data_IF_298745468582
#
_entry.id   IF_298745468582
#
_cell.length_a   1.000
_cell.length_b   1.000
_cell.length_c   1.000
_cell.angle_alpha   90.00
_cell.angle_beta   90.00
_cell.angle_gamma   90.00
#
_symmetry.space_group_name_H-M   'P 1'
#
loop_
_entity.id
_entity.type
_entity.pdbx_description
1 polymer ?
#
# COMPACT_ATOMS: atom_id res chain seq x y z
N UNK A 1 -40.25 -1.67 -6.61
CA UNK A 1 -39.24 -2.52 -6.35
C UNK A 1 -37.93 -1.97 -7.42
N UNK A 2 -37.90 -1.13 -7.62
CA UNK A 2 -37.00 -1.01 -8.83
C UNK A 2 -36.11 0.38 -8.53
N UNK A 3 -36.17 0.93 -7.17
CA UNK A 3 -35.73 2.19 -7.28
C UNK A 3 -34.62 2.83 -5.78
N UNK A 4 -34.06 1.28 -5.80
CA UNK A 4 -32.55 1.36 -5.19
C UNK A 4 -31.38 1.12 -5.46
N UNK A 5 -31.71 0.56 -6.74
CA UNK A 5 -30.05 0.37 -7.93
C UNK A 5 -29.47 1.47 -8.09
N UNK A 6 -30.00 2.43 -8.77
CA UNK A 6 -29.82 3.64 -8.85
C UNK A 6 -28.38 4.72 -8.19
N UNK A 7 -29.22 4.58 -6.74
CA UNK A 7 -28.25 5.27 -6.04
C UNK A 7 -26.96 4.70 -5.60
N UNK A 8 -26.45 3.76 -5.58
CA UNK A 8 -25.52 2.67 -5.25
C UNK A 8 -24.40 3.32 -6.59
N UNK A 9 -24.62 3.05 -7.34
CA UNK A 9 -23.84 3.32 -9.24
C UNK A 9 -23.06 4.71 -9.09
N UNK A 10 -24.07 5.57 -8.65
CA UNK A 10 -23.99 7.12 -8.71
C UNK A 10 -23.13 7.75 -7.31
N UNK A 11 -23.22 6.83 -6.24
CA UNK A 11 -22.32 7.81 -5.59
C UNK A 11 -20.97 6.81 -5.39
N UNK A 12 -20.62 5.47 -5.80
CA UNK A 12 -19.42 5.46 -6.33
C UNK A 12 -18.58 5.57 -7.63
N UNK A 13 -19.41 6.09 -8.59
CA UNK A 13 -18.68 7.02 -9.74
C UNK A 13 -18.07 8.53 -9.27
N UNK A 14 -19.15 9.21 -8.14
CA UNK A 14 -18.36 10.13 -7.55
C UNK A 14 -17.65 9.92 -6.51
N UNK A 15 -16.89 9.18 -5.75
CA UNK A 15 -16.23 8.81 -5.35
C UNK A 15 -14.76 8.62 -5.66
N UNK A 16 -14.77 7.97 -6.70
CA UNK A 16 -13.52 7.80 -7.64
C UNK A 16 -12.89 9.07 -8.54
N UNK A 17 -14.07 9.37 -9.17
CA UNK A 17 -13.78 10.79 -9.39
C UNK A 17 -13.24 12.04 -8.38
N UNK A 18 -13.85 11.56 -7.26
CA UNK A 18 -13.21 12.67 -6.14
C UNK A 18 -11.94 12.06 -5.71
N UNK A 19 -11.28 10.80 -5.63
CA UNK A 19 -10.13 10.36 -5.27
C UNK A 19 -8.90 10.87 -6.50
N UNK A 20 -8.99 11.01 -7.59
CA UNK A 20 -9.09 11.24 -9.03
C UNK A 20 -8.55 13.05 -8.39
N UNK A 21 -9.43 13.45 -8.08
CA UNK A 21 -9.20 15.24 -8.41
C UNK A 21 -8.62 15.35 -7.11
N UNK A 22 -8.67 14.91 -5.44
CA UNK A 22 -7.68 14.87 -4.88
C UNK A 22 -6.49 14.91 -5.01
N UNK A 23 -6.14 13.69 -5.67
CA UNK A 23 -4.77 12.69 -6.19
C UNK A 23 -4.07 14.05 -7.16
N UNK A 24 -4.86 14.78 -8.24
CA UNK A 24 -4.27 15.51 -8.98
C UNK A 24 -3.81 17.21 -8.47
N UNK A 25 -4.73 17.40 -7.81
CA UNK A 25 -4.71 18.77 -6.83
C UNK A 25 -3.11 18.32 -5.45
N UNK A 26 -3.40 17.81 -5.28
CA UNK A 26 -1.85 17.34 -4.75
C UNK A 26 -1.23 16.94 -5.25
N UNK A 27 -0.82 16.16 -6.31
CA UNK A 27 0.67 16.30 -7.24
C UNK A 27 0.85 17.53 -7.59
N UNK A 28 0.02 18.24 -7.99
CA UNK A 28 0.62 19.98 -8.51
C UNK A 28 0.73 20.76 -7.54
N UNK A 29 0.80 20.16 -6.46
CA UNK A 29 0.85 21.43 -4.84
C UNK A 29 1.91 21.05 -4.83
N UNK A 30 2.50 19.91 -5.47
CA UNK A 30 4.03 19.79 -4.54
C UNK A 30 4.66 19.90 -6.14
N UNK A 31 4.27 20.06 -7.21
CA UNK A 31 5.06 20.15 -8.06
C UNK A 31 6.33 21.26 -8.22
N UNK A 32 7.39 21.02 -8.42
CA UNK A 32 8.63 21.99 -8.55
C UNK A 32 8.26 22.90 -9.74
N UNK A 33 8.21 24.40 -10.12
CA UNK A 33 8.14 24.71 -10.91
C UNK A 33 9.42 25.09 -11.83
N UNK A 34 10.28 25.19 -10.83
CA UNK A 34 11.98 25.55 -11.62
C UNK A 34 12.87 23.98 -12.03
N UNK A 35 12.01 23.10 -11.29
CA UNK A 35 12.23 21.58 -12.43
C UNK A 35 11.62 21.59 -13.80
N UNK A 36 10.57 22.26 -13.49
CA UNK A 36 9.15 22.46 -14.47
C UNK A 36 9.91 22.68 -15.74
N UNK A 37 11.04 23.54 -15.59
CA UNK A 37 11.64 24.00 -16.57
C UNK A 37 10.77 25.92 -17.11
N UNK A 38 9.88 26.04 -16.12
CA UNK A 38 8.89 27.47 -16.16
C UNK A 38 9.54 28.78 -15.62
N UNK A 39 9.64 29.60 -16.42
CA UNK A 39 10.46 31.23 -16.22
C UNK A 39 9.47 31.66 -14.93
N UNK A 40 10.40 32.12 -13.69
CA UNK A 40 9.81 32.79 -12.36
C UNK A 40 10.27 33.96 -13.16
N UNK A 41 9.10 34.71 -13.19
CA UNK A 41 8.72 36.11 -13.29
C UNK A 41 8.62 36.42 -11.72
N UNK A 42 9.28 36.57 -11.09
CA UNK A 42 9.82 37.68 -9.76
C UNK A 42 8.83 37.98 -8.84
N UNK A 43 7.43 37.83 -9.15
CA UNK A 43 5.96 37.66 -8.54
C UNK A 43 5.89 36.73 -7.55
N UNK A 44 5.43 37.04 -6.24
CA UNK A 44 5.56 36.17 -5.08
C UNK A 44 4.23 35.36 -5.74
N UNK A 45 4.77 34.20 -5.54
CA UNK A 45 3.76 32.86 -5.99
C UNK A 45 2.51 32.89 -5.10
N UNK A 46 1.58 32.88 -5.26
CA UNK A 46 0.39 32.98 -4.28
C UNK A 46 0.02 31.38 -3.58
N UNK A 47 0.44 30.47 -4.84
CA UNK A 47 0.07 29.10 -4.41
C UNK A 47 1.53 27.96 -4.45
N UNK A 48 1.70 27.30 -3.57
CA UNK A 48 2.87 26.58 -3.46
C UNK A 48 2.80 25.65 -4.61
N UNK A 49 3.90 24.98 -5.69
CA UNK A 49 3.42 24.01 -6.61
C UNK A 49 3.20 25.12 -8.23
N UNK A 50 2.37 23.78 -8.94
CA UNK A 50 2.32 24.38 -10.25
C UNK A 50 0.98 24.81 -10.55
N UNK A 51 0.75 25.80 -10.89
CA UNK A 51 -0.51 26.37 -11.02
C UNK A 51 -1.38 25.46 -12.60
N UNK A 52 -2.98 25.53 -12.21
CA UNK A 52 -3.15 24.76 -13.75
C UNK A 52 -2.61 24.93 -15.05
N UNK A 53 -2.90 26.34 -15.19
CA UNK A 53 -2.18 26.46 -16.47
C UNK A 53 -0.78 26.14 -16.95
N UNK A 54 -0.31 26.22 -16.11
CA UNK A 54 1.36 25.57 -16.15
C UNK A 54 1.18 24.14 -16.78
N UNK A 55 0.42 23.66 -15.55
CA UNK A 55 0.68 22.03 -15.72
C UNK A 55 -0.32 21.51 -16.88
N UNK A 56 -0.96 22.54 -17.53
CA UNK A 56 -2.14 22.46 -19.14
C UNK A 56 -1.37 22.42 -20.09
N UNK A 57 -0.10 23.45 -19.91
CA UNK A 57 0.45 24.25 -21.01
C UNK A 57 1.46 23.16 -20.96
N UNK A 58 2.35 21.95 -20.15
CA UNK A 58 3.20 21.23 -19.71
C UNK A 58 2.87 19.87 -20.60
N UNK A 59 1.56 19.56 -20.30
CA UNK A 59 1.29 18.52 -20.75
C UNK A 59 0.40 18.54 -22.26
N UNK A 60 0.49 19.99 -22.77
CA UNK A 60 -0.07 19.80 -24.15
C UNK A 60 -1.32 20.03 -24.09
N UNK A 61 -2.49 20.44 -23.35
CA UNK A 61 -3.93 20.60 -23.04
C UNK A 61 -4.33 21.85 -22.79
N UNK A 62 -5.79 22.03 -22.72
CA UNK A 62 -6.26 22.84 -22.54
C UNK A 62 -6.28 23.42 -21.16
N UNK A 63 -6.07 24.38 -20.27
CA UNK A 63 -6.85 24.70 -19.12
C UNK A 63 -7.70 24.48 -18.90
N UNK A 64 -8.65 24.47 -19.59
CA UNK A 64 -10.13 24.39 -19.02
C UNK A 64 -10.53 22.53 -18.73
N UNK A 65 -9.79 22.14 -19.88
CA UNK A 65 -9.48 20.40 -19.72
C UNK A 65 -8.97 20.05 -18.73
N UNK A 66 -7.83 20.22 -18.22
CA UNK A 66 -6.71 20.08 -16.92
C UNK A 66 -8.05 20.30 -15.59
N UNK A 67 -8.66 21.57 -15.70
CA UNK A 67 -9.37 21.84 -14.58
C UNK A 67 -10.03 20.98 -14.15
N UNK A 68 -11.29 20.59 -15.39
CA UNK A 68 -12.35 19.83 -14.99
C UNK A 68 -11.92 18.11 -14.90
N UNK A 69 -10.83 17.88 -15.55
CA UNK A 69 -10.49 16.87 -14.91
C UNK A 69 -9.84 16.70 -13.47
N UNK A 70 -9.14 17.83 -13.12
CA UNK A 70 -8.52 17.87 -11.70
C UNK A 70 -10.00 18.29 -10.87
N UNK A 71 -11.14 18.71 -10.68
CA UNK A 71 -12.26 18.83 -10.73
C UNK A 71 -13.14 17.22 -10.31
N UNK A 72 -12.79 17.29 -10.68
CA UNK A 72 -13.37 14.98 -10.74
C UNK A 72 -14.54 15.39 -11.62
N UNK A 73 -14.91 16.12 -13.16
CA UNK A 73 -15.78 15.99 -13.74
C UNK A 73 -15.57 14.51 -14.69
N UNK A 74 -16.43 13.69 -15.02
CA UNK A 74 -16.56 12.78 -16.01
C UNK A 74 -15.56 13.10 -17.67
N UNK A 75 -14.36 12.84 -17.47
CA UNK A 75 -13.56 12.95 -18.49
C UNK A 75 -13.18 11.77 -18.75
N UNK A 76 -12.12 10.88 -19.66
CA UNK A 76 -11.74 10.09 -19.64
C UNK A 76 -10.31 10.26 -20.43
N UNK A 77 -9.88 10.70 -19.98
CA UNK A 77 -8.43 11.34 -21.36
C UNK A 77 -7.75 9.60 -21.88
N UNK A 78 -6.82 9.88 -22.99
CA UNK A 78 -6.25 9.06 -23.56
C UNK A 78 -5.13 8.92 -22.74
N UNK A 79 -4.87 7.89 -23.45
CA UNK A 79 -3.47 7.09 -22.62
C UNK A 79 -2.30 7.85 -22.99
N UNK A 80 -2.07 8.70 -23.56
CA UNK A 80 -0.97 9.92 -24.19
C UNK A 80 -1.18 11.27 -23.49
N UNK A 81 -2.53 11.53 -23.48
CA UNK A 81 -2.83 12.60 -22.35
C UNK A 81 -2.38 12.26 -20.96
N UNK A 82 -2.72 10.83 -20.57
CA UNK A 82 -2.57 10.86 -19.18
C UNK A 82 -0.78 10.86 -18.86
N UNK A 83 -0.45 9.84 -19.95
CA UNK A 83 1.66 10.01 -19.94
C UNK A 83 2.02 11.42 -19.95
N UNK A 84 1.37 12.56 -20.80
CA UNK A 84 1.72 14.01 -20.98
C UNK A 84 1.51 14.35 -19.63
N UNK A 85 0.15 14.50 -18.73
CA UNK A 85 0.28 14.99 -17.52
C UNK A 85 0.79 14.22 -16.65
N UNK A 86 1.02 13.40 -16.05
CA UNK A 86 1.84 12.16 -15.40
C UNK A 86 3.43 13.28 -15.74
N UNK A 87 4.03 13.53 -16.10
CA UNK A 87 4.94 14.27 -17.20
C UNK A 87 5.26 15.18 -16.55
N UNK A 88 4.13 16.35 -16.37
CA UNK A 88 4.12 17.68 -16.41
C UNK A 88 4.03 17.61 -14.82
N UNK A 89 3.52 16.79 -14.03
CA UNK A 89 3.29 16.61 -12.53
C UNK A 89 4.68 15.94 -12.14
N UNK A 90 5.70 15.54 -12.74
CA UNK A 90 6.67 14.90 -12.46
C UNK A 90 6.35 13.97 -11.52
N UNK A 91 5.06 12.59 -12.02
CA UNK A 91 4.90 11.75 -11.43
C UNK A 91 6.13 11.01 -11.36
N UNK A 92 6.21 10.19 -10.42
CA UNK A 92 7.25 8.69 -9.97
C UNK A 92 6.51 7.63 -10.64
N UNK A 93 7.09 6.40 -10.80
CA UNK A 93 6.26 5.54 -11.50
C UNK A 93 5.09 4.75 -11.00
N UNK A 94 5.60 4.55 -9.76
CA UNK A 94 3.89 4.30 -8.64
C UNK A 94 3.02 5.32 -8.70
N UNK A 95 3.04 6.88 -8.73
CA UNK A 95 2.05 7.66 -8.83
C UNK A 95 1.30 7.34 -10.18
N UNK A 96 2.58 7.27 -10.99
CA UNK A 96 1.95 7.07 -12.61
C UNK A 96 0.69 5.55 -12.84
N UNK A 97 1.18 4.58 -12.51
CA UNK A 97 0.78 3.65 -12.24
C UNK A 97 -1.03 3.79 -11.40
N UNK A 98 -0.67 4.57 -10.38
CA UNK A 98 -1.70 4.65 -9.64
C UNK A 98 -2.63 5.71 -9.91
N UNK A 99 -2.40 6.78 -10.63
CA UNK A 99 -3.04 7.68 -11.41
C UNK A 99 -4.14 6.80 -12.77
N UNK A 100 -3.38 5.98 -13.55
CA UNK A 100 -4.08 4.90 -14.49
C UNK A 100 -4.56 3.77 -13.78
N UNK A 101 -4.58 3.93 -12.99
CA UNK A 101 -5.56 2.49 -12.00
C UNK A 101 -6.98 3.68 -11.89
N UNK A 102 -6.80 4.81 -10.75
CA UNK A 102 -7.65 5.86 -10.83
C UNK A 102 -8.39 6.39 -12.49
N UNK A 103 -8.43 6.17 -13.54
CA UNK A 103 -8.73 6.06 -14.65
C UNK A 103 -9.33 4.89 -15.12
N UNK A 104 -8.59 3.94 -15.17
CA UNK A 104 -8.68 2.67 -15.60
C UNK A 104 -9.95 2.20 -15.26
N UNK A 105 -10.57 2.45 -13.49
CA UNK A 105 -11.69 2.14 -13.21
C UNK A 105 -12.85 2.89 -13.27
N UNK A 106 -13.09 4.33 -13.79
CA UNK A 106 -13.08 4.70 -14.02
C UNK A 106 -14.11 4.57 -15.56
N UNK A 107 -13.34 3.97 -16.42
CA UNK A 107 -13.99 3.96 -17.47
C UNK A 107 -14.32 2.08 -17.67
N UNK A 108 -13.49 1.36 -16.84
CA UNK A 108 -14.00 -0.40 -16.80
C UNK A 108 -15.83 -0.62 -16.44
N UNK A 109 -16.10 -1.34 -17.56
CA UNK A 109 -17.55 -1.97 -17.39
C UNK A 109 -17.27 -2.62 -15.73
N UNK A 110 -18.10 -2.74 -14.65
CA UNK A 110 -18.37 -2.91 -13.37
C UNK A 110 -18.34 -4.95 -13.65
N UNK A 111 -17.17 -5.54 -13.83
CA UNK A 111 -17.10 -6.81 -13.50
C UNK A 111 -17.64 -7.07 -12.37
N UNK A 112 -18.48 -7.73 -12.41
CA UNK A 112 -19.32 -8.85 -11.55
C UNK A 112 -18.05 -9.72 -11.15
N UNK A 113 -16.97 -9.94 -10.49
CA UNK A 113 -15.89 -10.43 -9.80
C UNK A 113 -16.46 -10.49 -8.42
N UNK A 114 -17.15 -11.64 -7.96
CA UNK A 114 -17.39 -12.04 -6.90
C UNK A 114 -15.90 -11.64 -6.22
N UNK A 115 -16.12 -11.38 -4.93
CA UNK A 115 -15.10 -11.50 -3.81
C UNK A 115 -13.67 -12.52 -4.00
N UNK A 116 -12.74 -13.31 -5.04
CA UNK A 116 -12.20 -14.28 -5.02
C UNK A 116 -11.75 -14.26 -3.43
N UNK A 117 -11.81 -15.59 -3.02
CA UNK A 117 -11.28 -16.08 -2.02
C UNK A 117 -9.27 -16.09 -2.45
N UNK A 118 -8.72 -14.86 -1.81
CA UNK A 118 -7.30 -15.09 -2.10
C UNK A 118 -6.45 -16.89 -1.78
N UNK A 119 -5.93 -17.53 -2.11
CA UNK A 119 -5.81 -18.44 -1.58
C UNK A 119 -4.04 -19.36 -2.14
N UNK A 120 -3.07 -19.21 -1.35
CA UNK A 120 -2.26 -19.28 -1.89
C UNK A 120 -1.36 -21.01 -2.49
N UNK A 121 -0.71 -21.13 -3.31
CA UNK A 121 -0.21 -21.89 -4.21
C UNK A 121 0.50 -23.34 -3.25
N UNK A 122 0.24 -24.32 -3.32
CA UNK A 122 1.17 -25.31 -2.35
C UNK A 122 2.29 -25.41 -2.24
N UNK A 123 3.00 -25.09 -3.54
CA UNK A 123 4.38 -24.72 -3.83
C UNK A 123 4.94 -23.82 -3.10
N UNK A 124 4.23 -22.34 -2.65
CA UNK A 124 4.51 -21.82 -2.20
C UNK A 124 4.79 -21.77 -0.43
N UNK A 125 3.85 -22.54 0.15
CA UNK A 125 3.49 -22.99 1.29
C UNK A 125 4.84 -23.78 1.35
N UNK A 126 5.35 -24.53 0.50
CA UNK A 126 6.84 -25.23 0.66
C UNK A 126 8.12 -24.57 0.83
N UNK A 127 7.80 -23.35 -0.21
CA UNK A 127 9.16 -22.38 0.21
C UNK A 127 8.90 -21.77 1.30
N UNK A 128 7.43 -21.34 1.83
CA UNK A 128 7.73 -20.63 3.38
C UNK A 128 8.57 -21.60 4.28
N UNK A 129 8.11 -23.28 4.03
CA UNK A 129 8.59 -24.15 5.10
C UNK A 129 10.04 -24.35 4.94
N UNK A 130 10.34 -24.11 3.41
CA UNK A 130 11.86 -24.14 3.14
C UNK A 130 12.68 -22.74 4.01
N UNK A 131 11.67 -21.68 4.04
CA UNK A 131 12.56 -20.41 4.46
C UNK A 131 13.56 -20.73 5.85
N UNK A 132 13.85 -21.47 6.56
CA UNK A 132 14.17 -21.48 7.88
C UNK A 132 14.24 -20.88 8.75
N UNK A 133 15.53 -20.43 8.01
CA UNK A 133 16.19 -18.87 8.95
C UNK A 133 15.62 -17.89 8.52
N UNK A 134 14.96 -17.65 7.51
CA UNK A 134 14.51 -16.00 7.17
C UNK A 134 12.87 -15.92 7.79
N UNK A 135 12.51 -15.29 8.39
CA UNK A 135 11.44 -15.09 8.18
C UNK A 135 10.46 -14.56 7.06
N UNK A 136 9.34 -14.89 6.55
CA UNK A 136 8.71 -14.97 5.31
C UNK A 136 7.31 -14.95 5.50
N UNK A 137 6.36 -14.31 4.57
CA UNK A 137 4.89 -13.93 4.60
C UNK A 137 4.19 -13.78 3.30
N UNK A 138 3.50 -14.13 3.02
CA UNK A 138 2.48 -13.79 1.84
C UNK A 138 1.14 -13.06 1.72
N UNK A 139 1.70 -11.66 1.74
CA UNK A 139 0.81 -10.69 1.96
C UNK A 139 -0.47 -10.95 0.18
N UNK A 140 -1.87 -11.01 1.12
CA UNK A 140 -2.73 -10.39 -0.02
C UNK A 140 -3.07 -9.15 -0.15
N UNK A 141 -3.52 -8.89 -1.39
CA UNK A 141 -4.32 -7.64 -1.82
C UNK A 141 -4.71 -6.22 -0.75
N UNK A 142 -5.38 -6.45 0.40
CA UNK A 142 -5.60 -6.00 1.36
C UNK A 142 -4.67 -5.75 2.16
N UNK A 143 -3.45 -6.37 1.98
CA UNK A 143 -2.09 -6.73 2.95
C UNK A 143 -3.16 -7.77 4.15
N UNK A 144 -3.91 -8.76 3.63
CA UNK A 144 -4.64 -9.69 4.33
C UNK A 144 -3.04 -10.92 4.26
N UNK A 145 -3.00 -11.58 5.93
CA UNK A 145 -1.94 -12.10 5.83
C UNK A 145 -2.48 -13.85 5.34
N UNK A 146 -2.05 -14.13 4.09
CA UNK A 146 -2.23 -15.02 3.56
C UNK A 146 -1.85 -16.61 4.15
N UNK A 147 -0.62 -16.02 4.29
CA UNK A 147 0.46 -17.59 4.62
C UNK A 147 1.92 -17.02 5.44
N UNK A 148 1.88 -17.43 6.19
CA UNK A 148 3.39 -17.43 6.68
C UNK A 148 4.33 -18.36 7.65
N UNK A 149 5.73 -18.38 7.57
CA UNK A 149 6.28 -19.35 7.91
C UNK A 149 6.73 -19.15 9.42
N UNK A 150 6.98 -20.01 10.36
CA UNK A 150 7.08 -20.28 11.64
C UNK A 150 8.36 -18.82 12.72
N UNK A 151 9.45 -18.74 11.63
CA UNK A 151 10.16 -17.61 11.55
C UNK A 151 9.25 -15.98 12.04
N UNK A 152 8.26 -16.18 10.65
CA UNK A 152 7.57 -14.64 10.83
C UNK A 152 6.56 -14.63 11.68
N UNK A 153 6.38 -15.48 11.99
CA UNK A 153 5.32 -15.47 13.32
C UNK A 153 5.81 -15.28 14.42
N UNK A 154 6.91 -16.11 15.04
CA UNK A 154 8.20 -15.28 16.18
C UNK A 154 8.36 -13.98 15.94
N UNK A 155 8.75 -13.56 14.70
CA UNK A 155 9.08 -11.61 14.52
C UNK A 155 8.51 -10.93 14.97
N UNK A 156 7.09 -11.34 14.26
CA UNK A 156 5.60 -10.02 13.92
C UNK A 156 4.93 -10.86 15.18
N UNK A 157 4.15 -11.47 15.04
CA UNK A 157 2.85 -11.83 15.65
C UNK A 157 2.19 -13.33 15.17
N UNK A 158 2.06 -14.56 15.91
CA UNK A 158 1.13 -15.24 15.56
C UNK A 158 -0.43 -14.96 14.80
N UNK A 159 -0.07 -14.81 13.57
CA UNK A 159 -1.49 -14.30 13.16
C UNK A 159 -2.59 -15.43 12.48
N UNK A 160 -1.54 -16.89 12.86
CA UNK A 160 -2.42 -18.18 12.20
C UNK A 160 -3.65 -18.39 13.58
N UNK A 161 -3.45 -17.86 14.78
CA UNK A 161 -4.13 -17.93 16.13
C UNK A 161 -5.38 -16.87 15.64
N UNK A 162 -5.13 -15.83 14.98
CA UNK A 162 -6.67 -14.90 14.62
C UNK A 162 -7.69 -15.27 13.72
N UNK A 163 -8.87 -15.13 13.61
CA UNK A 163 -9.45 -15.20 12.58
C UNK A 163 -9.51 -14.88 11.30
N UNK A 164 -9.92 -15.79 10.53
CA UNK A 164 -9.58 -15.58 9.20
C UNK A 164 -9.48 -13.97 8.67
N UNK A 165 -10.38 -13.14 8.86
CA UNK A 165 -10.73 -12.06 8.76
C UNK A 165 -9.89 -10.70 9.16
N UNK A 166 -9.46 -11.38 10.48
CA UNK A 166 -8.25 -10.38 11.05
C UNK A 166 -7.50 -10.37 11.09
N UNK A 167 -6.74 -11.52 10.45
CA UNK A 167 -5.21 -11.66 9.71
C UNK A 167 -5.13 -10.68 8.85
N UNK A 168 -4.92 -9.36 9.05
CA UNK A 168 -4.53 -8.52 8.47
C UNK A 168 -3.09 -7.81 8.71
N UNK A 169 -2.50 -7.40 7.82
CA UNK A 169 -0.97 -6.19 8.08
C UNK A 169 -1.71 -5.38 8.78
N UNK A 170 -2.47 -4.57 8.27
CA UNK A 170 -2.35 -2.94 8.35
C UNK A 170 -3.71 -2.85 10.11
N UNK A 171 -4.51 -3.98 9.54
CA UNK A 171 -5.27 -4.02 10.64
C UNK A 171 -4.17 -4.08 12.23
N UNK A 172 -3.46 -5.24 11.96
CA UNK A 172 -2.68 -5.51 13.33
C UNK A 172 -1.83 -3.82 13.84
N UNK A 173 -1.25 -3.43 12.52
CA UNK A 173 -0.43 -2.43 12.83
C UNK A 173 -0.98 -1.25 13.48
N UNK A 174 -2.41 -0.92 13.44
CA UNK A 174 -3.36 0.09 13.76
C UNK A 174 -3.63 -0.22 15.11
N UNK A 175 -3.90 -1.59 15.39
CA UNK A 175 -5.28 -1.78 16.55
C UNK A 175 -4.46 -3.00 17.35
N UNK A 176 -3.34 -3.27 17.34
CA UNK A 176 -2.50 -4.05 18.01
C UNK A 176 -1.31 -3.55 18.84
N UNK A 177 -1.82 -2.77 20.19
CA UNK A 177 -0.41 -2.01 21.12
C UNK A 177 0.71 -3.18 21.02
N UNK A 178 0.49 -4.25 20.76
CA UNK A 178 2.24 -4.78 20.50
C UNK A 178 3.37 -4.72 19.20
N UNK A 179 2.24 -4.05 18.31
CA UNK A 179 2.68 -4.00 17.11
C UNK A 179 3.17 -2.53 16.85
N UNK A 180 2.33 -1.23 17.87
CA UNK A 180 3.38 -0.51 17.92
C UNK A 180 4.53 -0.09 19.00
N UNK A 181 4.46 -1.56 19.87
CA UNK A 181 5.87 -1.75 20.84
C UNK A 181 6.87 -2.23 19.71
N UNK A 182 6.50 -3.09 19.35
CA UNK A 182 7.68 -3.91 18.25
C UNK A 182 8.35 -2.55 17.41
N UNK A 183 7.99 -1.97 16.40
CA UNK A 183 8.72 -0.94 15.68
C UNK A 183 9.06 0.35 16.34
N UNK A 184 10.46 -0.10 16.22
CA UNK A 184 10.93 1.42 16.72
C UNK A 184 10.70 2.71 15.47
N UNK A 185 10.30 2.82 14.76
CA UNK A 185 9.55 3.71 13.78
C UNK A 185 8.23 3.34 13.54
N UNK A 186 7.40 3.27 14.03
CA UNK A 186 6.38 2.98 14.14
C UNK A 186 5.49 4.03 12.79
N UNK A 187 5.39 5.25 13.20
CA UNK A 187 5.17 6.18 12.48
C UNK A 187 5.41 5.68 10.76
N UNK A 188 6.47 5.56 10.57
CA UNK A 188 7.21 5.41 8.98
C UNK A 188 6.72 3.90 8.43
N UNK A 189 6.46 2.98 9.44
CA UNK A 189 5.82 1.67 8.75
C UNK A 189 4.45 1.94 8.46
N UNK A 190 3.60 2.81 9.83
CA UNK A 190 2.14 2.99 9.78
C UNK A 190 1.62 3.53 8.34
N UNK A 191 2.82 4.63 7.87
CA UNK A 191 2.14 5.64 7.03
C UNK A 191 2.63 4.64 6.06
N UNK A 192 3.57 4.17 5.85
CA UNK A 192 3.78 3.02 4.27
C UNK A 192 3.16 2.16 3.88
N UNK A 193 2.17 1.53 5.19
CA UNK A 193 1.17 0.72 4.75
C UNK A 193 -0.24 1.35 4.87
N UNK A 194 -0.76 2.77 5.00
CA UNK A 194 -1.43 2.92 4.50
C UNK A 194 -1.47 3.53 2.92
N UNK A 195 -0.30 4.22 2.86
CA UNK A 195 -0.13 4.15 1.23
C UNK A 195 0.07 3.60 0.17
N UNK A 196 0.14 2.35 0.88
CA UNK A 196 0.39 1.05 0.18
C UNK A 196 -1.08 0.25 0.15
N UNK A 197 -1.79 0.08 0.81
CA UNK A 197 -3.60 0.28 1.08
C UNK A 197 -4.20 0.87 -0.04
N UNK A 198 -3.88 2.36 0.04
CA UNK A 198 -4.54 3.29 -1.19
C UNK A 198 -4.01 2.19 -2.16
N UNK A 199 -2.90 2.40 -2.39
CA UNK A 199 -2.52 2.03 -4.02
C UNK A 199 -3.48 0.53 -4.23
N UNK A 200 -3.23 -0.59 -3.56
CA UNK A 200 -4.22 -1.54 -3.88
C UNK A 200 -6.02 -0.98 -3.93
N UNK A 201 -6.60 0.00 -2.79
CA UNK A 201 -7.99 -0.26 -3.03
C UNK A 201 -7.92 0.89 -4.61
N UNK A 202 -7.26 1.46 -4.93
CA UNK A 202 -7.62 2.36 -6.69
C UNK A 202 -7.51 1.57 -7.84
N UNK A 203 -6.79 0.03 -7.62
CA UNK A 203 -7.07 -0.65 -8.76
C UNK A 203 -8.37 -1.90 -8.31
N UNK A 204 -8.93 -1.71 -7.46
CA UNK A 204 -9.97 -2.35 -6.71
C UNK A 204 -10.65 -1.69 -6.10
N UNK A 205 -11.83 -0.49 -6.65
CA UNK A 205 -12.52 0.57 -5.95
C UNK A 205 -14.33 0.26 -5.92
N UNK A 206 -14.24 -1.31 -6.25
CA UNK A 206 -15.70 -1.87 -5.75
C UNK A 206 -15.37 -3.29 -5.23
N UNK A 207 -14.02 -3.36 -4.54
CA UNK A 207 -13.72 -4.30 -3.36
C UNK A 207 -14.56 -3.93 -1.73
N UNK A 208 -15.47 -4.69 -1.54
CA UNK A 208 -16.64 -4.29 -0.49
C UNK A 208 -15.50 -4.19 0.99
N UNK A 209 -14.39 -5.48 0.81
CA UNK A 209 -13.96 -6.00 2.07
C UNK A 209 -12.53 -4.68 2.23
N UNK A 210 -12.36 -4.29 1.39
CA UNK A 210 -11.26 -2.65 1.15
C UNK A 210 -11.98 -1.63 1.90
N UNK A 211 -13.33 -1.37 1.66
CA UNK A 211 -14.01 -0.09 1.62
C UNK A 211 -13.99 -0.47 3.46
N UNK A 212 -14.53 -1.77 3.68
CA UNK A 212 -14.87 -2.06 5.01
C UNK A 212 -13.43 -2.22 6.00
N UNK A 213 -12.31 -2.17 5.29
CA UNK A 213 -11.15 -2.39 6.13
C UNK A 213 -11.27 -0.95 6.47
N UNK A 214 -10.69 -0.06 5.42
CA UNK A 214 -10.33 1.19 5.19
C UNK A 214 -11.67 2.10 6.25
N UNK A 215 -12.79 1.64 6.30
CA UNK A 215 -14.09 2.25 7.31
C UNK A 215 -13.25 2.34 8.52
N UNK A 216 -13.69 1.32 8.70
CA UNK A 216 -12.75 0.72 10.23
C UNK A 216 -11.48 1.38 11.13
N UNK A 217 -10.50 1.16 10.55
CA UNK A 217 -8.93 1.81 10.31
C UNK A 217 -9.35 3.59 10.46
N UNK A 218 -10.13 4.28 9.73
CA UNK A 218 -10.14 5.45 9.71
C UNK A 218 -11.20 5.70 10.72
N UNK A 219 -12.15 4.70 11.75
CA UNK A 219 -13.12 4.94 12.80
C UNK A 219 -11.81 5.34 13.73
N UNK A 220 -11.31 4.29 13.98
CA UNK A 220 -10.36 3.26 15.18
C UNK A 220 -9.17 4.14 15.43
N UNK A 221 -8.06 4.96 14.60
CA UNK A 221 -7.55 5.45 14.47
C UNK A 221 -6.99 6.89 14.00
N UNK A 222 -6.85 7.63 14.67
CA UNK A 222 -6.43 9.20 14.50
C UNK A 222 -5.63 9.23 13.07
N UNK A 223 -4.43 8.95 13.38
CA UNK A 223 -3.15 8.41 12.35
C UNK A 223 -3.70 7.91 11.12
N UNK A 224 -4.22 7.04 11.11
CA UNK A 224 -4.67 6.20 9.65
C UNK A 224 -5.62 7.28 8.98
N UNK A 225 -6.61 8.16 9.63
CA UNK A 225 -7.70 9.04 9.00
C UNK A 225 -6.79 10.15 8.62
N UNK A 226 -5.64 10.78 9.13
CA UNK A 226 -5.12 11.76 8.73
C UNK A 226 -3.87 11.38 7.54
N UNK A 227 -3.10 10.30 7.90
CA UNK A 227 -2.29 9.92 6.52
C UNK A 227 -3.73 9.41 5.45
N UNK A 228 -4.44 8.59 5.22
CA UNK A 228 -5.15 8.49 4.37
C UNK A 228 -6.02 9.77 3.19
N UNK A 229 -6.08 10.80 4.76
CA UNK A 229 -6.67 12.18 3.97
C UNK A 229 -5.53 12.76 3.07
N UNK A 230 -4.18 12.11 3.47
CA UNK A 230 -3.20 13.27 2.42
C UNK A 230 -2.35 12.93 0.58
N UNK A 231 -3.46 11.38 0.58
CA UNK A 231 -3.64 10.49 -0.70
C UNK A 231 -1.91 10.28 -0.82
N UNK A 232 -1.33 10.23 -0.70
CA UNK A 232 0.10 9.71 -0.74
C UNK A 232 -0.21 8.20 -1.02
N UNK A 233 0.60 7.91 -2.30
CA UNK A 233 0.60 5.89 -2.62
C UNK A 233 2.13 6.05 -2.39
N UNK A 234 2.90 4.36 -2.30
CA UNK A 234 3.68 3.70 -2.65
C UNK A 234 3.43 2.18 -2.71
N UNK A 235 4.27 1.69 -2.95
CA UNK A 235 4.11 0.74 -2.98
C UNK A 235 5.77 0.00 -2.71
N UNK A 236 5.47 -0.84 -1.58
CA UNK A 236 6.96 -1.33 -0.47
C UNK A 236 7.40 -2.51 -1.87
N UNK A 237 8.57 -2.01 -2.19
CA UNK A 237 9.47 -3.05 -2.85
C UNK A 237 10.73 -3.40 -1.89
N UNK A 238 10.93 -2.75 -1.43
CA UNK A 238 11.95 -3.58 -0.50
C UNK A 238 12.44 -2.22 1.11
N UNK A 239 13.33 -2.69 1.67
CA UNK A 239 13.61 -1.62 2.83
C UNK A 239 14.12 -2.30 4.47
N UNK A 240 14.23 -1.48 5.56
CA UNK A 240 14.50 -2.03 6.48
C UNK A 240 13.59 -1.20 7.91
N UNK A 241 13.52 -2.49 8.67
CA UNK A 241 12.93 -2.14 9.80
C UNK A 241 13.34 -2.62 10.97
N UNK A 242 13.38 -1.29 12.14
CA UNK A 242 14.00 -1.52 13.42
C UNK A 242 13.18 -2.05 14.52
N UNK A 243 13.10 -2.99 14.53
CA UNK A 243 12.65 -3.68 16.13
C UNK A 243 12.99 -3.94 16.97
N UNK A 244 11.80 -3.48 18.05
CA UNK A 244 12.23 -4.23 19.36
C UNK A 244 11.64 -4.89 19.93
N UNK A 245 12.03 -6.11 19.56
CA UNK A 245 11.52 -7.47 19.91
C UNK A 245 11.65 -8.04 21.61
N UNK A 246 10.06 -8.14 22.33
CA UNK A 246 10.38 -8.77 23.41
C UNK A 246 10.87 -9.41 24.11
N UNK A 247 11.67 -10.43 23.18
CA UNK A 247 12.66 -11.91 23.35
C UNK A 247 14.02 -11.74 23.26
N UNK A 248 14.25 -10.85 22.11
CA UNK A 248 15.24 -10.65 21.40
C UNK A 248 16.06 -9.57 21.02
N UNK A 249 15.18 -8.69 21.62
CA UNK A 249 15.60 -7.11 21.71
C UNK A 249 15.27 -6.40 20.55
N UNK A 250 16.87 -5.46 20.40
CA UNK A 250 16.31 -4.72 19.23
C UNK A 250 17.58 -5.26 18.31
N UNK A 251 16.95 -5.40 17.26
CA UNK A 251 16.84 -5.85 15.95
C UNK A 251 16.69 -4.91 14.65
N UNK A 252 17.53 -4.96 13.55
CA UNK A 252 17.36 -4.46 12.23
C UNK A 252 17.48 -5.71 11.21
N UNK A 253 15.87 -5.62 10.36
CA UNK A 253 15.94 -6.53 9.29
C UNK A 253 15.49 -5.60 7.78
N UNK A 254 15.81 -6.27 6.87
CA UNK A 254 15.60 -5.83 5.29
C UNK A 254 14.50 -6.51 5.30
N UNK A 255 14.06 -6.17 4.44
CA UNK A 255 12.89 -6.94 3.28
C UNK A 255 12.97 -6.78 2.67
N UNK A 256 12.63 -7.85 1.12
CA UNK A 256 12.87 -7.60 -0.45
C UNK A 256 11.11 -8.22 -0.59
N UNK A 257 10.63 -7.44 -1.62
CA UNK A 257 8.98 -8.43 -2.02
C UNK A 257 8.70 -9.00 -3.30
N UNK A 258 9.02 -9.61 -3.23
CA UNK A 258 8.21 -10.15 -4.91
C UNK A 258 6.76 -10.57 -5.08
N UNK A 259 6.64 -9.85 -6.45
CA UNK A 259 5.38 -10.03 -6.89
C UNK A 259 5.20 -11.93 -7.44
N UNK A 260 4.23 -12.32 -7.50
CA UNK A 260 4.10 -13.82 -7.85
C UNK A 260 3.25 -13.46 -9.27
N UNK A 261 3.99 -14.02 -10.22
CA UNK A 261 3.27 -14.22 -11.48
C UNK A 261 2.21 -15.48 -11.75
N UNK A 262 0.78 -14.70 -12.07
CA UNK A 262 -0.59 -15.31 -12.22
C UNK A 262 -0.58 -15.70 -10.85
N UNK A 263 -0.27 -14.43 -9.76
CA UNK A 263 -1.34 -14.14 -8.69
C UNK A 263 -1.09 -12.69 -8.05
N UNK A 264 -1.11 -12.19 -9.01
CA UNK A 264 -0.49 -10.21 -9.08
C UNK A 264 -0.90 -9.78 -8.17
N UNK A 265 -2.07 -10.17 -7.39
CA UNK A 265 -2.47 -9.48 -5.85
C UNK A 265 -1.62 -10.17 -4.91
N UNK A 266 -1.30 -11.23 -5.18
CA UNK A 266 -0.08 -11.76 -3.84
C UNK A 266 1.19 -11.00 -3.92
N UNK A 267 1.51 -10.60 -2.84
CA UNK A 267 3.27 -10.69 -3.10
C UNK A 267 4.12 -11.21 -1.40
N UNK A 268 4.99 -11.93 -2.04
CA UNK A 268 5.88 -12.56 -0.33
C UNK A 268 6.70 -11.50 -0.18
N UNK A 269 7.00 -11.64 1.07
CA UNK A 269 7.97 -10.28 1.97
C UNK A 269 9.01 -11.42 2.30
N UNK A 270 10.18 -11.43 2.10
CA UNK A 270 11.28 -11.80 3.00
C UNK A 270 12.09 -10.92 3.84
N UNK A 271 12.65 -11.18 4.88
CA UNK A 271 13.08 -10.81 5.61
C UNK A 271 14.99 -10.80 5.90
N UNK A 272 15.34 -10.61 5.93
CA UNK A 272 16.97 -10.60 6.04
C UNK A 272 18.11 -9.95 6.97
N UNK A 273 19.03 -10.32 7.56
CA UNK A 273 20.01 -9.41 8.59
C UNK A 273 21.11 -9.79 7.67
N UNK A 274 21.94 -8.76 7.82
CA UNK A 274 23.40 -8.16 7.22
C UNK A 274 23.96 -9.97 8.20
N UNK A 275 25.14 -10.42 7.65
CA UNK A 275 25.92 -11.56 8.37
C UNK A 275 26.53 -11.20 8.93
N UNK A 276 26.73 -11.84 10.29
CA UNK A 276 27.63 -11.56 11.21
C UNK A 276 27.24 -10.32 12.18
N UNK A 277 25.87 -9.44 12.51
CA UNK A 277 25.28 -8.50 13.07
C UNK A 277 24.79 -9.13 14.38
N UNK A 278 24.70 -8.03 15.17
CA UNK A 278 23.82 -8.33 15.92
C UNK A 278 22.64 -8.53 15.91
N UNK A 279 21.82 -8.33 14.80
CA UNK A 279 20.40 -8.82 14.20
C UNK A 279 20.13 -10.35 14.27
N UNK A 280 21.28 -10.00 13.51
CA UNK A 280 21.42 -12.04 12.59
C UNK A 280 21.37 -13.01 14.08
N UNK A 281 22.22 -12.81 15.02
CA UNK A 281 22.24 -13.51 15.98
C UNK A 281 20.71 -13.20 16.92
N UNK A 282 20.06 -12.02 16.91
CA UNK A 282 19.01 -12.08 17.63
C UNK A 282 18.09 -13.14 17.14
N UNK A 283 18.06 -13.24 15.31
CA UNK A 283 17.51 -13.81 14.94
C UNK A 283 17.47 -15.17 14.90
N UNK A 284 18.67 -15.87 14.85
CA UNK A 284 19.08 -16.87 15.40
C UNK A 284 19.02 -17.62 16.92
N UNK A 285 18.50 -16.74 17.79
CA UNK A 285 18.22 -17.61 18.80
C UNK A 285 16.95 -17.30 19.04
N UNK A 286 15.77 -16.12 17.93
CA UNK A 286 14.45 -16.66 17.73
C UNK A 286 14.34 -17.81 17.21
N UNK A 287 14.92 -18.54 16.01
CA UNK A 287 15.10 -20.26 15.33
C UNK A 287 15.28 -20.94 16.54
N UNK A 288 16.56 -20.44 17.37
CA UNK A 288 16.21 -22.00 18.18
C UNK A 288 15.02 -21.68 19.07
N UNK A 289 14.36 -20.50 19.87
CA UNK A 289 13.13 -20.78 20.39
C UNK A 289 12.10 -21.61 20.03
N UNK A 290 12.03 -20.99 18.30
CA UNK A 290 10.58 -21.81 17.97
C UNK A 290 10.72 -23.05 17.77
N UNK A 291 11.98 -23.82 17.39
CA UNK A 291 12.21 -25.02 17.36
C UNK A 291 12.22 -25.64 18.61
N UNK A 292 11.43 -26.58 18.64
CA UNK A 292 10.91 -27.73 19.39
C UNK A 292 11.85 -28.43 20.44
N UNK A 293 12.53 -28.26 21.98
CA UNK A 293 13.25 -29.04 22.29
C UNK A 293 13.45 -30.56 21.95
N UNK A 294 14.35 -30.68 20.46
CA UNK A 294 14.85 -32.92 20.57
C UNK A 294 14.86 -33.33 21.98
N UNK A 295 14.09 -33.66 23.02
CA UNK A 295 14.39 -34.48 24.15
C UNK A 295 15.00 -35.77 23.25
N UNK A 296 16.27 -35.72 23.72
CA UNK A 296 16.80 -36.49 23.60
C UNK A 296 16.54 -37.85 24.71
N UNK A 297 15.75 -38.54 23.74
CA UNK A 297 16.19 -39.79 24.79
C UNK A 297 16.68 -40.68 24.73
N UNK A 298 17.82 -40.50 25.77
CA UNK A 298 19.38 -41.35 25.80
C UNK A 298 18.69 -42.82 26.44
N UNK A 299 18.78 -43.90 25.35
CA UNK A 299 18.39 -45.39 25.78
C UNK A 299 19.46 -45.30 26.50
#
# INVERSE_FOLDING_TARGET
>A
MRARRGRCHTRKVADTNKELADFLKRARSQGDPMRAGLPTDGRVRRVPGLRREEVALLAGVSTDYYTRLEQGRKITPSPGVLDSIARALDLDEISRAHLQNLIGTTTARPSRTTPSVQRVRPGLHQLLDALESQPAMILGRRMDILASNPLARALFSDFDALRPRERNYARWLFLDDAAHELFIEWDAQARAAVESLRFAAAGHPDDRLTIELVDQLAQSSGDFRRWWAEHRVYQRTFGTKRLRHPIVGELSVDYETLTLPGDPDQTLFIYTTEPATSSRQALDLLVSWIQPAVTSRAE
#
